data_IF_196880170931
#
_entry.id   IF_196880170931
#
_cell.length_a   1.000
_cell.length_b   1.000
_cell.length_c   1.000
_cell.angle_alpha   90.00
_cell.angle_beta   90.00
_cell.angle_gamma   90.00
#
_symmetry.space_group_name_H-M   'P 1'
#
loop_
_entity.id
_entity.type
_entity.pdbx_description
1 polymer ?
#
# COMPACT_ATOMS: atom_id res chain seq x y z
N UNK A 1 18.88 54.01 -31.87
CA UNK A 1 19.83 53.28 -30.61
C UNK A 1 19.46 52.78 -29.62
N UNK A 2 19.19 51.06 -29.59
CA UNK A 2 18.77 50.29 -29.02
C UNK A 2 20.03 49.76 -28.11
N UNK A 3 19.46 50.25 -26.34
CA UNK A 3 20.50 49.98 -24.96
C UNK A 3 19.65 48.27 -25.36
N UNK A 4 21.23 47.56 -24.98
CA UNK A 4 20.99 45.92 -25.07
C UNK A 4 21.91 45.86 -24.17
N UNK A 5 20.63 45.87 -22.61
CA UNK A 5 21.44 45.50 -21.27
C UNK A 5 22.27 44.04 -21.10
N UNK A 6 23.23 44.18 -21.29
CA UNK A 6 24.62 42.87 -21.23
C UNK A 6 24.32 42.93 -19.75
N UNK A 7 23.89 41.96 -19.05
CA UNK A 7 24.03 41.40 -17.55
C UNK A 7 25.25 40.99 -17.43
N UNK A 8 26.73 41.63 -17.49
CA UNK A 8 27.84 41.10 -17.15
C UNK A 8 27.66 40.00 -15.68
N UNK A 9 27.60 38.78 -15.48
CA UNK A 9 27.87 37.91 -14.51
C UNK A 9 29.54 37.75 -14.55
N UNK A 10 30.16 38.49 -13.85
CA UNK A 10 31.04 38.23 -13.05
C UNK A 10 31.64 36.73 -12.43
N UNK A 11 32.22 36.19 -12.92
CA UNK A 11 32.78 34.64 -12.38
C UNK A 11 33.89 34.80 -11.56
N UNK A 12 33.67 35.06 -9.94
CA UNK A 12 34.85 34.55 -8.68
C UNK A 12 35.07 33.32 -8.32
N UNK A 13 35.87 32.85 -8.75
CA UNK A 13 35.79 30.97 -8.71
C UNK A 13 36.26 31.10 -6.83
N UNK A 14 34.88 30.69 -6.53
CA UNK A 14 35.20 30.20 -4.97
C UNK A 14 34.65 28.79 -5.15
N UNK A 15 34.75 27.74 -4.13
CA UNK A 15 34.49 26.34 -3.79
C UNK A 15 32.77 26.57 -3.78
N UNK A 16 32.44 25.18 -4.55
CA UNK A 16 31.32 24.90 -5.21
C UNK A 16 30.05 24.56 -3.84
N UNK A 17 29.40 25.59 -2.88
CA UNK A 17 28.33 25.39 -2.65
C UNK A 17 27.61 24.76 -3.76
N UNK A 18 26.52 24.09 -3.50
CA UNK A 18 25.83 23.39 -3.91
C UNK A 18 24.72 24.80 -4.45
N UNK A 19 24.56 25.32 -5.65
CA UNK A 19 23.73 26.22 -5.57
C UNK A 19 22.58 26.24 -6.14
N UNK A 20 21.33 25.88 -5.48
CA UNK A 20 20.16 25.73 -6.43
C UNK A 20 20.03 26.78 -7.71
N UNK A 21 19.45 26.24 -8.36
CA UNK A 21 18.85 26.93 -9.76
C UNK A 21 17.74 27.19 -9.56
N UNK A 22 17.24 28.40 -9.78
CA UNK A 22 15.93 28.87 -10.02
C UNK A 22 15.45 28.99 -11.47
N UNK A 23 14.94 28.44 -12.52
CA UNK A 23 14.32 28.58 -14.27
C UNK A 23 12.89 28.81 -14.52
N UNK A 24 12.78 30.14 -15.18
CA UNK A 24 11.12 30.39 -15.36
C UNK A 24 11.08 30.24 -16.98
N UNK A 25 10.37 28.68 -17.24
CA UNK A 25 10.20 28.93 -18.80
C UNK A 25 8.77 29.39 -19.43
N UNK A 26 9.09 30.23 -20.15
CA UNK A 26 8.11 31.21 -20.73
C UNK A 26 7.24 30.27 -21.69
N UNK A 27 7.91 29.52 -22.55
CA UNK A 27 7.52 28.94 -23.50
C UNK A 27 7.73 27.31 -23.12
N UNK A 28 6.89 26.69 -23.43
CA UNK A 28 7.36 25.18 -23.41
C UNK A 28 8.20 24.48 -24.99
N UNK A 29 9.30 23.74 -24.54
CA UNK A 29 10.00 23.62 -25.22
C UNK A 29 11.22 24.20 -25.47
N UNK A 30 11.47 25.44 -25.12
CA UNK A 30 12.93 26.37 -24.57
C UNK A 30 13.21 26.41 -23.87
N UNK A 31 13.52 24.86 -22.62
CA UNK A 31 14.23 25.00 -21.76
C UNK A 31 15.73 24.72 -21.73
N UNK A 32 16.11 23.94 -23.08
CA UNK A 32 17.54 23.65 -23.31
C UNK A 32 17.99 25.46 -23.56
N UNK A 33 17.49 26.43 -23.60
CA UNK A 33 18.33 27.59 -24.46
C UNK A 33 18.31 28.11 -23.28
N UNK A 34 17.62 27.72 -22.19
CA UNK A 34 18.29 28.30 -20.74
C UNK A 34 18.68 27.66 -19.75
N UNK A 35 18.76 26.25 -19.68
CA UNK A 35 19.66 25.49 -19.12
C UNK A 35 20.77 24.55 -19.30
N UNK A 36 21.94 24.82 -19.21
CA UNK A 36 22.91 23.71 -20.17
C UNK A 36 23.53 23.08 -18.67
N UNK A 37 23.29 21.49 -19.89
CA UNK A 37 23.35 20.55 -19.16
C UNK A 37 24.19 19.88 -19.45
N UNK A 38 25.11 19.77 -20.47
CA UNK A 38 26.55 19.48 -21.05
C UNK A 38 27.49 19.74 -20.59
N UNK A 39 27.81 20.47 -18.91
CA UNK A 39 28.55 20.73 -18.87
C UNK A 39 29.34 20.29 -17.42
N UNK A 40 27.79 19.50 -16.58
CA UNK A 40 27.63 19.19 -15.44
C UNK A 40 26.41 18.75 -15.00
N UNK A 41 26.33 17.87 -14.03
CA UNK A 41 25.17 17.73 -13.52
C UNK A 41 24.60 18.34 -12.51
N UNK A 42 23.48 19.41 -12.43
CA UNK A 42 22.96 20.23 -11.71
C UNK A 42 22.33 19.27 -10.11
N UNK A 43 22.82 20.25 -9.20
CA UNK A 43 22.37 19.34 -8.05
C UNK A 43 21.17 19.51 -7.66
N UNK A 44 20.50 21.07 -7.90
CA UNK A 44 18.90 21.43 -7.24
C UNK A 44 18.67 22.31 -8.26
N UNK A 45 17.59 22.11 -9.09
CA UNK A 45 16.92 22.78 -9.79
C UNK A 45 15.21 22.87 -9.83
N UNK A 46 14.83 24.19 -9.75
CA UNK A 46 13.32 24.30 -9.33
C UNK A 46 12.83 25.28 -10.96
N UNK A 47 11.90 24.48 -11.48
CA UNK A 47 11.36 25.02 -12.80
C UNK A 47 10.21 25.74 -12.51
N UNK A 48 9.66 27.24 -12.96
CA UNK A 48 8.20 27.51 -12.62
C UNK A 48 7.96 27.89 -14.07
N UNK A 49 6.78 28.41 -14.58
CA UNK A 49 5.79 28.57 -16.03
C UNK A 49 5.48 27.21 -16.50
N UNK A 50 5.90 27.43 -18.12
CA UNK A 50 5.28 26.30 -18.23
C UNK A 50 6.72 25.11 -19.23
N UNK A 51 6.54 23.87 -19.22
CA UNK A 51 7.70 23.29 -20.16
C UNK A 51 6.46 21.94 -20.68
N UNK A 52 6.94 20.99 -21.35
CA UNK A 52 6.45 20.02 -22.08
C UNK A 52 7.22 18.93 -22.45
N UNK A 53 7.15 17.64 -22.42
CA UNK A 53 7.53 16.71 -22.26
C UNK A 53 8.84 16.91 -23.19
N UNK A 54 9.60 17.07 -24.02
CA UNK A 54 10.98 17.67 -24.73
C UNK A 54 11.73 18.11 -23.59
N UNK A 55 11.27 19.10 -22.97
CA UNK A 55 11.65 20.21 -21.76
C UNK A 55 12.26 19.07 -20.56
N UNK A 56 11.47 18.35 -20.53
CA UNK A 56 11.39 16.67 -19.20
C UNK A 56 12.58 16.11 -19.46
N UNK A 57 11.93 15.81 -20.83
CA UNK A 57 13.21 14.26 -21.66
C UNK A 57 14.84 15.01 -21.20
N UNK A 58 14.72 16.46 -21.67
CA UNK A 58 16.35 16.86 -22.04
C UNK A 58 16.77 17.12 -20.50
N UNK A 59 15.99 17.11 -19.40
CA UNK A 59 16.99 17.05 -17.64
C UNK A 59 17.29 15.48 -17.51
N UNK A 60 16.70 14.97 -18.06
CA UNK A 60 17.32 12.99 -17.42
C UNK A 60 18.96 12.75 -17.97
N UNK A 61 18.95 12.00 -16.32
CA UNK A 61 20.33 12.08 -15.77
C UNK A 61 21.28 13.23 -16.00
N UNK A 62 20.72 14.16 -15.34
CA UNK A 62 21.40 15.70 -16.05
C UNK A 62 20.79 16.44 -14.50
N UNK A 63 20.06 15.90 -13.80
CA UNK A 63 19.46 16.80 -12.60
C UNK A 63 19.21 15.99 -11.21
N UNK A 64 19.98 16.16 -10.16
CA UNK A 64 20.07 15.38 -9.00
C UNK A 64 18.49 15.47 -8.22
N UNK A 65 18.41 16.64 -8.01
CA UNK A 65 16.76 16.89 -7.41
C UNK A 65 16.09 18.36 -8.49
N UNK A 66 14.96 17.57 -8.43
CA UNK A 66 13.87 18.65 -9.32
C UNK A 66 12.65 19.06 -8.44
N UNK A 67 12.40 20.22 -8.94
CA UNK A 67 10.93 20.83 -8.30
C UNK A 67 10.41 21.71 -9.10
N UNK A 68 9.11 21.06 -9.53
CA UNK A 68 8.34 20.93 -10.49
C UNK A 68 7.14 21.65 -9.96
N UNK A 69 6.70 22.03 -8.56
CA UNK A 69 5.88 21.98 -7.94
C UNK A 69 4.67 23.15 -8.71
N UNK A 70 5.92 24.47 -9.51
CA UNK A 70 4.80 25.73 -9.44
C UNK A 70 4.82 25.32 -11.30
N UNK A 71 5.16 24.40 -12.39
CA UNK A 71 4.89 24.50 -13.40
C UNK A 71 3.98 23.41 -14.14
N UNK A 72 3.00 24.06 -14.54
CA UNK A 72 2.48 23.42 -16.23
C UNK A 72 2.82 22.93 -17.24
N UNK A 73 2.54 21.75 -16.79
CA UNK A 73 3.05 20.36 -18.53
C UNK A 73 2.26 20.62 -19.39
N UNK A 74 2.88 21.12 -20.17
CA UNK A 74 1.96 21.51 -21.28
C UNK A 74 2.11 20.42 -22.54
N UNK A 75 1.03 20.09 -23.09
CA UNK A 75 0.73 19.21 -24.49
C UNK A 75 1.95 19.45 -25.20
N UNK A 76 2.47 18.26 -26.17
CA UNK A 76 3.28 18.03 -26.98
C UNK A 76 2.85 17.07 -27.77
N UNK A 77 2.89 17.58 -29.04
CA UNK A 77 2.97 16.26 -30.06
C UNK A 77 4.58 15.78 -30.67
N UNK A 78 5.23 14.56 -30.36
CA UNK A 78 5.94 14.00 -30.56
C UNK A 78 5.88 13.18 -32.02
N UNK A 79 6.09 13.72 -33.56
CA UNK A 79 5.69 12.49 -34.11
C UNK A 79 4.53 12.48 -34.68
N UNK A 80 3.48 10.91 -34.28
CA UNK A 80 2.73 11.13 -34.69
C UNK A 80 1.84 10.41 -32.82
N UNK A 81 2.16 11.16 -31.69
CA UNK A 81 2.27 10.53 -30.15
C UNK A 81 1.66 11.51 -29.75
N UNK A 82 0.26 12.13 -29.36
CA UNK A 82 0.38 12.88 -27.93
C UNK A 82 0.07 13.20 -26.85
N UNK A 83 1.24 13.72 -25.84
CA UNK A 83 1.64 13.91 -24.52
C UNK A 83 0.74 14.66 -24.22
N UNK A 84 -0.69 14.40 -23.45
CA UNK A 84 -1.58 15.81 -22.77
C UNK A 84 -0.90 16.78 -21.80
N UNK A 85 -1.87 18.22 -21.72
CA UNK A 85 -0.95 18.60 -21.19
C UNK A 85 -1.48 17.63 -19.08
N UNK A 86 -0.74 18.20 -17.99
CA UNK A 86 -0.81 17.58 -16.90
C UNK A 86 -0.93 16.88 -16.80
N UNK A 87 -0.01 16.23 -17.33
CA UNK A 87 0.43 14.49 -17.50
C UNK A 87 1.90 14.20 -17.22
N UNK A 88 2.61 13.81 -16.23
CA UNK A 88 4.15 13.12 -16.24
C UNK A 88 3.97 12.39 -17.80
N UNK A 89 4.92 12.99 -18.60
CA UNK A 89 4.68 11.91 -19.84
C UNK A 89 5.33 10.37 -19.87
N UNK A 90 4.91 9.97 -20.52
CA UNK A 90 5.49 8.51 -20.88
C UNK A 90 7.34 8.15 -20.99
N UNK A 91 7.86 7.31 -20.47
CA UNK A 91 9.13 7.43 -19.99
C UNK A 91 10.32 8.16 -20.01
N UNK A 92 9.65 9.25 -19.64
CA UNK A 92 10.35 10.77 -19.41
C UNK A 92 11.62 10.91 -18.30
N UNK A 93 11.64 9.95 -17.58
CA UNK A 93 12.65 9.81 -16.70
C UNK A 93 13.29 8.13 -16.85
N UNK A 94 12.65 7.36 -17.28
CA UNK A 94 13.22 5.78 -17.64
C UNK A 94 14.62 5.83 -17.34
N UNK A 95 15.02 4.72 -16.42
CA UNK A 95 16.66 4.65 -16.16
C UNK A 95 17.52 5.85 -16.37
N UNK A 96 16.64 6.93 -15.49
CA UNK A 96 17.65 8.21 -14.86
C UNK A 96 18.26 7.00 -13.94
N UNK A 97 19.76 7.66 -13.91
CA UNK A 97 20.70 7.45 -12.89
C UNK A 97 21.00 8.27 -11.81
N UNK A 98 20.69 9.00 -12.21
CA UNK A 98 20.99 10.70 -11.61
C UNK A 98 19.93 11.29 -10.56
N UNK A 99 19.18 11.27 -10.91
CA UNK A 99 17.53 11.65 -10.08
C UNK A 99 17.57 11.30 -8.73
N UNK A 100 17.76 11.72 -8.23
CA UNK A 100 17.65 11.30 -6.80
C UNK A 100 16.46 11.55 -5.75
N UNK A 101 15.78 13.13 -6.23
CA UNK A 101 14.77 13.52 -5.80
C UNK A 101 13.77 14.33 -6.64
N UNK A 102 12.56 14.34 -6.77
CA UNK A 102 11.41 15.15 -7.28
C UNK A 102 10.31 15.71 -6.59
N UNK A 103 9.66 16.87 -6.80
CA UNK A 103 8.35 17.32 -6.09
C UNK A 103 7.69 17.75 -7.31
N UNK A 104 7.03 17.05 -7.63
CA UNK A 104 5.63 17.06 -8.81
C UNK A 104 4.72 18.04 -8.60
N UNK A 105 4.40 18.12 -9.97
CA UNK A 105 3.26 19.29 -10.16
C UNK A 105 2.02 19.50 -9.46
N UNK A 106 1.83 20.90 -9.08
CA UNK A 106 0.47 20.66 -8.18
C UNK A 106 -0.99 20.31 -9.45
N UNK A 107 -0.71 20.71 -10.46
CA UNK A 107 -1.89 20.83 -11.56
C UNK A 107 -1.22 19.28 -12.39
N UNK A 108 -1.13 18.33 -11.37
CA UNK A 108 -0.64 16.89 -12.42
C UNK A 108 -2.36 15.98 -12.18
N UNK A 109 -2.51 15.72 -13.25
CA UNK A 109 -3.49 14.97 -13.29
C UNK A 109 -3.36 12.99 -13.34
N UNK A 110 -1.67 12.72 -14.07
CA UNK A 110 -1.50 11.02 -14.04
C UNK A 110 -0.30 11.07 -14.48
N UNK A 111 0.65 10.28 -14.14
CA UNK A 111 1.63 9.99 -14.01
C UNK A 111 1.98 8.71 -14.89
N UNK A 112 2.51 9.22 -16.27
CA UNK A 112 2.23 8.09 -17.31
C UNK A 112 3.40 7.10 -17.53
N UNK A 113 2.76 6.24 -17.94
CA UNK A 113 3.73 4.31 -18.12
C UNK A 113 5.22 4.81 -18.34
N UNK A 114 5.60 4.38 -17.07
CA UNK A 114 7.19 3.62 -17.12
C UNK A 114 8.05 5.69 -17.05
N UNK A 115 6.89 6.58 -16.67
CA UNK A 115 7.44 7.50 -15.89
C UNK A 115 9.04 8.25 -15.71
N UNK A 116 9.36 6.77 -14.33
CA UNK A 116 10.10 6.87 -13.35
C UNK A 116 10.54 5.38 -13.34
N UNK A 117 10.47 4.62 -14.46
CA UNK A 117 10.69 2.97 -14.46
C UNK A 117 12.28 3.08 -14.37
N UNK A 118 13.16 2.42 -13.84
CA UNK A 118 14.16 2.19 -13.35
C UNK A 118 14.97 3.33 -13.03
N UNK A 119 14.38 4.49 -12.20
CA UNK A 119 15.29 5.76 -11.82
C UNK A 119 16.25 4.98 -10.31
N UNK A 120 17.99 5.53 -10.80
CA UNK A 120 18.24 4.38 -10.18
C UNK A 120 19.05 5.45 -9.60
N UNK A 121 18.91 6.81 -9.22
CA UNK A 121 19.75 7.96 -8.13
C UNK A 121 19.58 7.48 -6.95
N UNK A 122 20.38 7.87 -6.03
CA UNK A 122 20.58 7.26 -4.64
C UNK A 122 19.29 7.75 -3.90
N UNK A 123 18.87 6.81 -2.98
CA UNK A 123 17.66 6.69 -2.51
C UNK A 123 16.47 8.08 -3.30
N UNK A 124 16.10 7.34 -4.09
CA UNK A 124 14.98 8.09 -5.20
C UNK A 124 13.81 8.33 -4.50
N UNK A 125 13.71 9.54 -4.08
CA UNK A 125 12.29 9.86 -3.32
C UNK A 125 11.25 10.97 -4.32
N UNK A 126 9.81 10.94 -4.12
CA UNK A 126 8.60 11.76 -4.62
C UNK A 126 7.93 12.55 -4.11
N UNK A 127 7.67 14.06 -3.87
CA UNK A 127 7.01 14.89 -2.93
C UNK A 127 5.39 14.65 -3.51
N UNK A 128 4.52 14.01 -3.24
CA UNK A 128 3.06 13.70 -3.92
C UNK A 128 2.16 15.20 -3.46
N UNK A 129 2.53 15.55 -2.10
CA UNK A 129 2.22 16.25 -1.25
C UNK A 129 0.68 17.13 -2.11
N UNK A 130 1.11 17.71 -3.00
CA UNK A 130 0.74 19.08 -3.53
C UNK A 130 -0.28 18.31 -4.82
N UNK A 131 -0.31 17.20 -5.12
CA UNK A 131 -0.62 15.94 -6.16
C UNK A 131 -1.94 16.08 -6.20
N UNK A 132 -2.63 17.01 -5.48
CA UNK A 132 -4.26 17.26 -5.13
C UNK A 132 -5.42 16.89 -6.44
N UNK A 133 -4.99 16.83 -7.86
CA UNK A 133 -5.79 15.98 -8.99
C UNK A 133 -5.13 15.30 -9.68
N UNK A 134 -4.52 13.93 -8.86
CA UNK A 134 -3.45 13.49 -9.34
C UNK A 134 -4.78 12.26 -9.27
N UNK A 135 -5.24 11.97 -10.61
CA UNK A 135 -6.05 10.27 -10.80
C UNK A 135 -5.17 9.27 -10.51
N UNK A 136 -4.61 9.23 -11.39
CA UNK A 136 -3.93 7.51 -12.33
C UNK A 136 -2.68 8.01 -12.05
N UNK A 137 -2.01 6.63 -11.45
CA UNK A 137 -0.63 6.11 -12.00
C UNK A 137 -0.72 5.21 -12.63
N UNK A 138 -0.21 5.36 -13.73
CA UNK A 138 0.17 4.30 -14.92
C UNK A 138 1.29 3.01 -14.80
N UNK A 139 1.07 1.92 -15.35
CA UNK A 139 1.46 1.05 -15.67
C UNK A 139 2.81 1.33 -15.58
N UNK A 140 4.17 0.34 -14.65
CA UNK A 140 5.31 0.44 -14.22
C UNK A 140 5.84 1.78 -13.93
N UNK A 141 5.42 3.01 -13.71
CA UNK A 141 5.34 4.29 -13.78
C UNK A 141 6.50 4.40 -13.03
N UNK A 142 7.14 3.86 -11.47
CA UNK A 142 7.69 3.50 -10.49
C UNK A 142 8.67 2.50 -10.78
N UNK A 143 8.56 0.94 -11.17
CA UNK A 143 8.65 0.07 -11.63
C UNK A 143 10.62 -0.30 -11.33
N UNK A 144 10.95 -1.36 -10.68
CA UNK A 144 12.31 -1.02 -10.78
C UNK A 144 13.03 -0.10 -10.14
N UNK A 145 12.39 1.04 -9.90
CA UNK A 145 13.38 2.25 -9.10
C UNK A 145 13.62 2.05 -8.16
N UNK A 146 14.91 2.89 -7.33
CA UNK A 146 15.00 3.23 -6.07
C UNK A 146 14.12 4.02 -4.91
N UNK A 147 12.85 4.27 -5.22
CA UNK A 147 11.61 4.54 -4.92
C UNK A 147 12.15 4.06 -3.23
N UNK A 148 12.32 5.03 -2.14
CA UNK A 148 12.02 4.56 -0.75
C UNK A 148 11.08 4.69 0.30
N UNK A 149 9.57 5.31 -0.64
CA UNK A 149 8.82 5.59 0.26
C UNK A 149 7.53 5.96 -0.67
N UNK A 150 6.34 5.42 -0.55
CA UNK A 150 5.36 6.23 -1.14
C UNK A 150 4.15 6.80 -0.48
N UNK A 151 3.85 7.79 -0.41
CA UNK A 151 3.28 8.68 0.94
C UNK A 151 2.22 8.86 -0.07
N UNK A 152 0.74 9.01 -0.40
CA UNK A 152 -0.16 9.23 -1.38
C UNK A 152 -1.02 9.86 -0.47
N UNK A 153 -0.82 10.32 1.25
CA UNK A 153 -2.21 10.91 1.79
C UNK A 153 -2.65 12.09 1.21
N UNK A 154 -3.87 11.67 1.59
CA UNK A 154 -5.03 12.91 0.99
C UNK A 154 -4.99 13.52 -0.14
N UNK A 155 -4.49 12.10 -0.84
CA UNK A 155 -4.77 12.03 -2.90
C UNK A 155 -5.94 11.99 -3.06
N UNK A 156 -7.66 12.74 -2.32
CA UNK A 156 -8.66 12.18 -2.72
C UNK A 156 -9.12 11.81 -4.55
N UNK A 157 -8.57 12.61 -5.09
CA UNK A 157 -8.71 12.50 -6.83
C UNK A 157 -8.68 10.72 -7.33
N UNK A 158 -6.99 10.48 -6.15
CA UNK A 158 -6.49 9.22 -6.79
C UNK A 158 -7.64 8.22 -7.25
N UNK A 159 -7.58 7.49 -8.10
CA UNK A 159 -8.91 6.67 -8.49
C UNK A 159 -8.45 5.20 -8.82
N UNK A 160 -7.18 5.04 -9.43
CA UNK A 160 -6.20 4.14 -9.98
C UNK A 160 -4.44 4.11 -9.79
N UNK A 161 -3.86 2.72 -9.36
CA UNK A 161 -2.75 2.25 -9.23
C UNK A 161 -2.77 1.14 -10.35
N UNK A 162 -1.98 1.66 -11.46
CA UNK A 162 -2.07 0.83 -12.51
C UNK A 162 -0.98 -0.74 -12.28
N UNK A 163 -0.92 -2.00 -13.14
CA UNK A 163 -0.26 -2.69 -12.95
C UNK A 163 1.13 -2.43 -12.67
N UNK A 164 2.01 -3.13 -12.07
CA UNK A 164 3.21 -3.12 -11.79
C UNK A 164 3.73 -1.64 -11.48
N UNK A 165 2.66 -0.87 -10.82
CA UNK A 165 3.20 0.71 -11.01
C UNK A 165 4.62 1.01 -10.04
N UNK A 166 4.30 -0.41 -8.79
CA UNK A 166 5.93 0.02 -7.95
C UNK A 166 6.30 -1.53 -7.33
N UNK A 167 6.17 -1.73 -9.02
CA UNK A 167 6.49 -3.26 -8.67
C UNK A 167 8.57 -3.13 -8.29
N UNK A 168 8.81 -3.92 -7.92
CA UNK A 168 10.21 -4.46 -7.40
C UNK A 168 11.01 -3.12 -6.80
N UNK A 169 10.51 -2.31 -6.32
CA UNK A 169 10.78 -1.13 -5.04
C UNK A 169 11.86 -1.36 -3.99
N UNK A 170 12.43 -0.07 -3.74
CA UNK A 170 13.02 0.10 -2.15
C UNK A 170 12.16 0.48 -1.09
N UNK A 171 11.08 0.49 -1.51
CA UNK A 171 9.89 0.75 -0.52
C UNK A 171 10.17 0.26 0.84
N UNK A 172 9.74 1.32 1.49
CA UNK A 172 10.04 0.82 3.40
C UNK A 172 8.70 1.29 3.89
N UNK A 173 7.87 2.04 3.52
CA UNK A 173 6.91 2.57 3.75
C UNK A 173 5.65 3.09 2.73
N UNK A 174 4.48 2.83 2.69
CA UNK A 174 3.45 2.64 2.17
C UNK A 174 2.45 3.90 2.53
N UNK A 175 1.80 4.42 2.26
CA UNK A 175 1.05 5.07 2.73
C UNK A 175 -0.02 5.65 1.96
N UNK A 176 -1.66 5.41 1.68
CA UNK A 176 -2.41 5.68 1.30
C UNK A 176 -3.29 6.17 2.16
N UNK A 177 -3.55 7.19 2.98
CA UNK A 177 -4.17 7.56 3.93
C UNK A 177 -5.19 8.63 3.06
N UNK A 178 -6.45 8.18 3.20
CA UNK A 178 -7.72 9.25 2.72
C UNK A 178 -7.32 9.43 1.51
N UNK A 179 -7.12 8.34 0.50
CA UNK A 179 -7.65 7.94 -0.75
C UNK A 179 -8.84 7.56 -1.39
N UNK A 180 -9.82 8.85 -0.95
CA UNK A 180 -11.04 7.69 -0.97
C UNK A 180 -11.47 7.41 -1.87
N UNK A 181 -11.26 8.00 -3.57
CA UNK A 181 -11.61 7.70 -4.55
C UNK A 181 -10.90 6.44 -5.23
N UNK A 182 -10.01 5.78 -4.24
CA UNK A 182 -8.81 4.63 -5.12
C UNK A 182 -10.16 3.30 -5.22
N UNK A 183 -10.42 2.75 -6.69
CA UNK A 183 -11.32 2.06 -6.55
C UNK A 183 -10.32 0.47 -6.48
N UNK A 184 -8.65 0.83 -7.48
CA UNK A 184 -8.46 -0.39 -7.53
C UNK A 184 -6.39 -0.41 -7.27
N UNK A 185 -6.10 -1.64 -6.90
CA UNK A 185 -4.91 -1.60 -7.08
C UNK A 185 -4.76 -2.83 -7.76
N UNK A 186 -3.62 -2.54 -9.40
CA UNK A 186 -3.55 -3.24 -10.39
C UNK A 186 -3.03 -5.02 -9.68
N UNK A 187 -2.53 -5.54 -10.98
CA UNK A 187 -1.93 -6.88 -10.84
C UNK A 187 -0.31 -6.31 -10.62
N UNK A 188 0.15 -7.04 -9.65
CA UNK A 188 1.55 -6.49 -9.36
C UNK A 188 1.90 -4.84 -9.12
N UNK A 189 0.62 -4.28 -8.39
CA UNK A 189 0.90 -3.08 -8.10
C UNK A 189 2.51 -2.65 -6.73
N UNK A 190 2.33 -3.70 -5.89
CA UNK A 190 3.11 -3.36 -4.95
C UNK A 190 4.53 -4.80 -5.11
N UNK A 191 4.00 -6.04 -5.76
CA UNK A 191 4.76 -6.94 -5.57
C UNK A 191 6.38 -6.57 -5.67
N UNK A 192 7.33 -7.64 -5.30
CA UNK A 192 8.21 -7.72 -4.70
C UNK A 192 8.80 -6.42 -3.92
N UNK A 193 8.05 -6.06 -3.25
CA UNK A 193 8.53 -4.87 -1.86
C UNK A 193 9.23 -5.34 -0.81
N UNK A 194 10.38 -5.74 -1.02
CA UNK A 194 10.95 -6.57 -0.33
C UNK A 194 11.36 -5.77 1.33
N UNK A 195 11.13 -4.95 1.55
CA UNK A 195 12.00 -3.73 2.55
C UNK A 195 11.08 -2.60 3.14
N UNK A 196 9.48 -3.50 3.20
CA UNK A 196 8.38 -2.57 3.76
C UNK A 196 7.96 -2.89 5.13
N UNK A 197 7.98 -2.25 5.51
CA UNK A 197 7.79 -2.33 7.26
C UNK A 197 6.37 -1.96 7.40
N UNK A 198 5.65 -1.28 6.88
CA UNK A 198 4.23 -0.66 7.02
C UNK A 198 3.00 -0.45 5.94
N UNK A 199 1.97 -0.50 5.70
CA UNK A 199 1.04 -0.16 4.63
C UNK A 199 -0.11 0.56 5.35
N UNK A 200 -0.72 1.58 5.16
CA UNK A 200 -1.75 2.06 5.35
C UNK A 200 -2.61 2.52 4.28
N UNK A 201 -3.81 1.86 5.11
CA UNK A 201 -5.04 1.81 3.85
C UNK A 201 -6.26 2.42 4.63
N UNK A 202 -5.79 3.32 5.45
CA UNK A 202 -6.98 3.93 6.27
C UNK A 202 -7.71 4.73 5.42
N UNK A 203 -9.25 5.05 5.19
CA UNK A 203 -10.21 5.98 4.33
C UNK A 203 -10.17 5.58 2.93
N UNK A 204 -9.19 4.71 2.57
CA UNK A 204 -9.52 4.41 1.16
C UNK A 204 -10.70 3.45 1.12
N UNK A 205 -12.02 4.08 1.21
CA UNK A 205 -13.14 3.67 1.46
C UNK A 205 -14.31 2.96 -0.23
N UNK A 206 -13.43 3.41 -1.05
CA UNK A 206 -13.97 3.15 -2.29
C UNK A 206 -13.14 2.10 -2.74
N UNK A 207 -11.75 1.62 -2.07
CA UNK A 207 -11.89 0.64 -2.79
C UNK A 207 -11.69 -0.99 -3.04
N UNK A 208 -12.16 -1.36 -4.49
CA UNK A 208 -13.08 -2.84 -4.19
C UNK A 208 -12.10 -4.05 -5.40
N UNK A 209 -11.12 -3.71 -5.32
CA UNK A 209 -9.94 -4.57 -6.04
C UNK A 209 -8.31 -4.92 -5.58
N UNK A 210 -7.96 -5.73 -5.20
CA UNK A 210 -6.71 -5.93 -5.17
C UNK A 210 -5.89 -7.08 -5.77
N UNK A 211 -5.68 -6.37 -7.11
CA UNK A 211 -5.34 -7.57 -8.15
C UNK A 211 -4.19 -8.52 -7.67
N UNK A 212 -4.38 -9.58 -8.92
CA UNK A 212 -3.50 -10.20 -8.75
C UNK A 212 -2.06 -10.10 -8.46
N UNK A 213 -1.36 -10.70 -7.33
CA UNK A 213 -0.03 -10.76 -6.70
C UNK A 213 -0.06 -9.29 -6.59
N UNK A 214 -0.88 -8.21 -6.63
CA UNK A 214 -0.37 -6.74 -5.69
C UNK A 214 0.53 -6.87 -4.67
N UNK A 215 0.39 -7.86 -3.76
CA UNK A 215 1.39 -7.50 -2.36
C UNK A 215 2.23 -9.05 -2.01
N UNK A 216 2.61 -9.35 -3.61
CA UNK A 216 3.18 -10.53 -3.65
C UNK A 216 4.60 -10.61 -3.07
N UNK A 217 5.21 -11.06 -1.76
CA UNK A 217 6.66 -11.18 -1.64
C UNK A 217 7.24 -9.89 -0.68
N UNK A 218 5.95 -9.06 -0.28
CA UNK A 218 6.06 -7.49 0.37
C UNK A 218 6.51 -7.79 2.00
N UNK A 219 7.41 -7.26 2.07
CA UNK A 219 7.95 -7.25 3.90
C UNK A 219 8.93 -8.45 3.49
N UNK A 220 9.49 -9.06 2.92
CA UNK A 220 10.64 -10.70 2.73
C UNK A 220 11.61 -10.27 3.57
N UNK A 221 12.10 -9.39 3.23
CA UNK A 221 13.74 -8.56 3.89
C UNK A 221 13.40 -8.11 5.06
N UNK A 222 12.41 -7.53 5.74
CA UNK A 222 12.19 -6.65 6.20
C UNK A 222 11.58 -7.62 7.80
N UNK A 223 11.39 -8.53 7.27
CA UNK A 223 10.56 -9.93 7.84
C UNK A 223 9.34 -9.30 9.15
N UNK A 224 8.39 -8.15 8.35
CA UNK A 224 7.50 -8.11 8.95
C UNK A 224 7.17 -6.39 8.43
N UNK A 225 5.98 -6.54 7.73
CA UNK A 225 5.32 -5.41 7.02
C UNK A 225 4.11 -4.65 7.74
N UNK A 226 3.74 -5.33 9.32
CA UNK A 226 2.94 -4.92 9.87
C UNK A 226 1.53 -5.89 9.70
N UNK A 227 0.56 -4.81 9.82
CA UNK A 227 -0.94 -4.91 9.59
C UNK A 227 -1.18 -4.90 8.15
N UNK A 228 -2.02 -5.38 7.76
CA UNK A 228 -2.78 -5.04 6.41
C UNK A 228 -4.40 -4.87 6.71
N UNK A 229 -4.84 -3.65 7.27
CA UNK A 229 -6.08 -3.83 7.63
C UNK A 229 -6.93 -2.93 6.34
N UNK A 230 -7.84 -4.04 6.00
CA UNK A 230 -8.59 -3.69 4.82
C UNK A 230 -10.37 -2.96 5.70
N UNK A 231 -10.18 -3.16 6.94
CA UNK A 231 -11.70 -2.71 7.59
C UNK A 231 -12.78 -1.59 7.04
N UNK A 232 -12.23 -0.78 6.40
CA UNK A 232 -12.64 0.32 5.48
C UNK A 232 -12.76 0.02 4.23
N UNK A 233 -12.43 -1.04 3.58
CA UNK A 233 -12.70 -0.71 2.25
C UNK A 233 -13.59 -1.24 1.61
N UNK A 234 -14.18 -1.33 0.70
CA UNK A 234 -15.10 -2.00 -0.12
C UNK A 234 -14.55 -3.06 -1.29
N UNK A 235 -13.84 -4.00 -0.77
CA UNK A 235 -13.09 -5.01 -1.25
C UNK A 235 -14.38 -6.22 -1.73
N UNK A 236 -14.59 -6.63 -2.54
CA UNK A 236 -15.07 -7.77 -2.08
C UNK A 236 -14.80 -8.83 -2.75
N UNK A 237 -13.27 -9.16 -3.07
CA UNK A 237 -12.75 -9.90 -3.79
C UNK A 237 -11.05 -9.72 -3.87
N UNK A 238 -10.26 -11.22 -2.95
CA UNK A 238 -8.91 -10.38 -3.32
C UNK A 238 -8.62 -12.02 -4.36
N UNK A 239 -7.89 -11.08 -5.13
CA UNK A 239 -7.48 -12.12 -6.39
C UNK A 239 -6.32 -13.18 -6.30
N UNK A 240 -6.35 -13.85 -7.16
CA UNK A 240 -5.07 -14.89 -6.86
C UNK A 240 -3.90 -14.03 -6.89
N UNK A 241 -3.42 -15.15 -5.93
CA UNK A 241 -1.93 -14.60 -4.86
C UNK A 241 -1.52 -13.62 -4.82
N UNK A 242 -3.03 -12.31 -4.46
CA UNK A 242 -2.39 -10.93 -4.15
C UNK A 242 -1.94 -10.66 -3.29
N UNK A 243 -2.04 -11.63 -1.59
CA UNK A 243 -0.77 -11.46 -0.55
C UNK A 243 -0.17 -13.24 -0.72
N UNK A 244 -0.06 -13.87 -1.45
CA UNK A 244 1.25 -14.67 -1.85
C UNK A 244 2.55 -14.52 -1.00
N UNK A 245 3.07 -15.60 -0.55
CA UNK A 245 4.39 -14.86 0.18
C UNK A 245 5.06 -13.60 0.73
N UNK A 246 3.85 -13.24 1.54
CA UNK A 246 3.98 -11.65 2.27
C UNK A 246 4.08 -11.85 3.88
N UNK A 247 5.07 -11.30 3.95
CA UNK A 247 5.42 -11.16 5.41
C UNK A 247 4.91 -10.26 6.01
N UNK A 248 3.44 -10.32 6.46
CA UNK A 248 2.47 -9.21 7.12
C UNK A 248 2.60 -10.09 8.36
N UNK A 249 2.31 -9.28 9.53
CA UNK A 249 1.92 -10.20 10.41
C UNK A 249 -0.01 -10.22 10.88
N UNK A 250 -0.13 -9.41 10.44
CA UNK A 250 -2.10 -9.12 10.77
C UNK A 250 -2.38 -9.20 9.22
N UNK A 251 -3.99 -9.92 8.80
CA UNK A 251 -4.58 -9.28 7.88
C UNK A 251 -6.34 -8.87 8.21
N UNK A 252 -6.49 -8.13 8.52
CA UNK A 252 -7.94 -7.37 8.65
C UNK A 252 -8.45 -7.96 7.15
N UNK A 253 -9.94 -8.36 7.05
CA UNK A 253 -10.75 -8.45 6.07
C UNK A 253 -12.05 -7.80 6.40
N UNK A 254 -12.59 -6.93 5.10
CA UNK A 254 -13.60 -5.86 5.22
C UNK A 254 -14.55 -7.18 5.34
N UNK A 255 -15.83 -6.52 5.90
CA UNK A 255 -17.12 -6.90 6.05
C UNK A 255 -17.90 -7.08 4.41
N UNK A 256 -17.21 -6.28 3.63
CA UNK A 256 -17.59 -6.42 2.15
C UNK A 256 -17.36 -7.95 1.02
N UNK A 257 -16.33 -8.43 2.36
CA UNK A 257 -16.00 -9.33 1.63
C UNK A 257 -16.43 -11.12 0.94
N UNK A 258 -16.25 -11.10 -0.33
CA UNK A 258 -17.55 -12.52 -0.98
C UNK A 258 -16.29 -13.45 -1.27
N UNK A 259 -15.15 -12.76 -1.75
CA UNK A 259 -14.28 -14.55 -2.47
C UNK A 259 -12.85 -14.42 -2.03
N UNK A 260 -12.08 -15.13 -1.65
CA UNK A 260 -10.33 -15.18 -1.19
C UNK A 260 -10.13 -16.06 -2.61
N UNK A 261 -9.72 -15.65 -3.68
CA UNK A 261 -9.23 -16.56 -4.59
C UNK A 261 -7.99 -17.43 -4.34
N UNK A 262 -7.88 -18.51 -5.75
CA UNK A 262 -6.69 -19.23 -5.32
C UNK A 262 -5.51 -18.54 -4.81
N UNK A 263 -4.69 -19.41 -4.12
CA UNK A 263 -3.50 -19.04 -3.72
C UNK A 263 -3.08 -17.82 -2.86
N UNK A 264 -4.20 -17.12 -2.76
CA UNK A 264 -4.15 -15.46 -2.10
C UNK A 264 -3.40 -15.15 -1.30
N UNK A 265 -3.30 -15.94 0.13
CA UNK A 265 -2.24 -15.87 1.21
C UNK A 265 -1.33 -17.23 0.66
N UNK A 266 -1.33 -17.79 0.12
CA UNK A 266 -0.25 -19.21 -0.17
C UNK A 266 1.14 -18.59 0.80
N UNK A 267 1.68 -19.63 1.48
CA UNK A 267 3.18 -18.99 1.94
C UNK A 267 3.43 -17.65 2.70
N UNK A 268 2.34 -16.93 2.83
CA UNK A 268 1.62 -15.82 3.48
C UNK A 268 2.71 -16.46 5.19
N UNK A 269 3.02 -15.54 5.81
CA UNK A 269 3.65 -14.97 7.54
C UNK A 269 2.67 -15.03 8.18
N UNK A 270 1.65 -14.40 7.46
CA UNK A 270 0.69 -14.12 8.70
C UNK A 270 0.26 -14.82 9.44
N UNK A 271 0.08 -14.30 11.07
CA UNK A 271 0.61 -14.64 12.69
C UNK A 271 -1.67 -14.60 12.63
N UNK A 272 -2.14 -13.93 12.49
CA UNK A 272 -3.25 -13.55 12.93
C UNK A 272 -4.23 -13.03 11.24
N UNK A 273 -5.25 -13.64 11.12
CA UNK A 273 -6.72 -13.19 10.59
C UNK A 273 -7.86 -12.52 10.86
N UNK A 274 -8.11 -11.68 10.17
CA UNK A 274 -9.47 -11.03 11.49
C UNK A 274 -10.50 -10.91 9.70
N UNK A 275 -12.13 -11.64 10.06
CA UNK A 275 -12.83 -11.36 9.51
C UNK A 275 -13.86 -10.83 9.98
N UNK A 276 -14.56 -9.44 9.39
CA UNK A 276 -15.25 -8.77 9.40
C UNK A 276 -17.08 -9.06 9.28
N UNK A 277 -17.52 -9.90 8.42
CA UNK A 277 -18.50 -10.36 8.08
C UNK A 277 -19.03 -11.79 8.69
N UNK A 278 -20.59 -11.43 8.54
CA UNK A 278 -20.83 -12.63 9.85
C UNK A 278 -20.76 -13.67 8.53
N UNK A 279 -20.84 -13.49 7.26
CA UNK A 279 -20.88 -14.66 6.38
C UNK A 279 -19.68 -15.28 5.70
N UNK A 280 -18.78 -15.90 5.79
CA UNK A 280 -17.67 -16.33 5.71
C UNK A 280 -17.69 -16.44 4.11
N UNK A 281 -16.37 -16.22 3.52
CA UNK A 281 -16.18 -15.83 1.88
C UNK A 281 -16.00 -17.15 1.23
N UNK A 282 -16.26 -17.17 -0.02
CA UNK A 282 -15.79 -18.07 -0.74
C UNK A 282 -14.15 -18.42 -1.13
N UNK A 283 -13.43 -19.57 -0.65
CA UNK A 283 -12.32 -19.88 -0.72
C UNK A 283 -11.37 -20.48 -1.75
N UNK A 284 -10.93 -19.92 -2.37
CA UNK A 284 -10.26 -20.59 -3.80
C UNK A 284 -9.24 -21.73 -3.51
N UNK A 285 -8.54 -22.72 -4.52
CA UNK A 285 -7.71 -23.73 -4.14
C UNK A 285 -6.59 -23.13 -3.69
N UNK A 286 -6.62 -23.94 -2.39
CA UNK A 286 -5.12 -23.53 -1.89
C UNK A 286 -4.89 -22.01 -1.27
N UNK A 287 -6.10 -21.36 -0.97
CA UNK A 287 -5.65 -19.70 -0.65
C UNK A 287 -5.05 -19.61 0.85
N UNK A 288 -4.63 -20.32 1.51
CA UNK A 288 -3.63 -20.63 2.44
C UNK A 288 -2.85 -22.24 2.54
N UNK A 289 -1.75 -22.35 2.89
CA UNK A 289 -1.46 -23.82 2.69
C UNK A 289 -2.33 -24.37 4.36
N UNK A 290 -2.85 -25.38 4.13
CA UNK A 290 -3.49 -26.60 5.08
C UNK A 290 -2.65 -25.90 6.48
N UNK A 291 -1.04 -26.33 6.38
CA UNK A 291 -0.64 -26.38 7.99
C UNK A 291 -0.44 -24.64 8.48
N UNK A 292 -0.56 -23.52 7.39
CA UNK A 292 -0.72 -22.39 8.00
C UNK A 292 -1.21 -22.61 8.32
N UNK A 293 -3.15 -22.64 7.69
CA UNK A 293 -4.80 -22.24 8.61
C UNK A 293 -4.55 -23.19 9.74
N UNK A 294 -4.07 -23.95 9.95
CA UNK A 294 -3.97 -24.82 11.25
C UNK A 294 -3.46 -23.75 12.22
N UNK A 295 -2.67 -22.99 12.22
CA UNK A 295 -1.42 -22.56 13.59
C UNK A 295 -1.68 -20.43 13.28
N UNK A 296 -2.68 -20.07 12.30
CA UNK A 296 -2.96 -18.81 11.97
C UNK A 296 -3.84 -18.76 12.96
N UNK A 297 -3.84 -17.42 14.09
CA UNK A 297 -4.75 -17.39 14.89
C UNK A 297 -5.97 -16.67 13.97
N UNK A 298 -7.14 -17.07 14.01
CA UNK A 298 -8.22 -16.53 13.49
C UNK A 298 -9.48 -15.96 14.20
N UNK A 299 -10.09 -14.33 13.91
CA UNK A 299 -10.95 -13.75 14.69
C UNK A 299 -12.03 -13.57 13.33
N UNK A 300 -13.03 -14.11 14.03
CA UNK A 300 -14.11 -13.86 13.37
C UNK A 300 -15.48 -12.88 14.22
N UNK A 301 -16.62 -12.65 13.27
CA UNK A 301 -17.31 -12.07 13.97
C UNK A 301 -18.15 -13.03 15.41
N UNK A 302 -19.05 -12.18 16.36
CA UNK A 302 -19.59 -12.97 17.63
C UNK A 302 -20.39 -13.76 16.77
N UNK A 303 -20.60 -15.02 17.54
CA UNK A 303 -21.13 -16.71 17.49
C UNK A 303 -20.95 -17.06 16.20
N UNK A 304 -20.14 -16.53 14.86
CA UNK A 304 -19.88 -16.94 13.90
C UNK A 304 -18.61 -18.32 13.61
N UNK A 305 -18.42 -18.98 15.04
CA UNK A 305 -17.02 -19.94 14.84
C UNK A 305 -17.22 -20.99 14.26
N UNK A 306 -18.68 -21.20 13.87
CA UNK A 306 -18.91 -22.85 13.34
C UNK A 306 -19.21 -22.39 11.83
N UNK A 307 -19.51 -21.49 11.53
CA UNK A 307 -19.74 -21.00 10.12
C UNK A 307 -18.50 -20.95 9.23
N UNK A 308 -17.32 -20.09 9.88
CA UNK A 308 -16.05 -19.73 9.86
C UNK A 308 -15.70 -21.44 9.61
N UNK A 309 -15.26 -22.07 10.69
CA UNK A 309 -14.92 -23.37 10.99
C UNK A 309 -15.29 -24.65 9.90
N UNK A 310 -16.65 -24.52 9.26
CA UNK A 310 -17.29 -25.53 8.24
C UNK A 310 -16.85 -24.49 7.03
N UNK A 311 -16.53 -23.77 6.45
CA UNK A 311 -16.08 -23.03 5.51
C UNK A 311 -14.46 -23.16 5.27
N UNK A 312 -13.62 -23.33 6.56
CA UNK A 312 -12.31 -23.51 6.25
C UNK A 312 -11.98 -25.14 6.17
N UNK A 313 -13.02 -25.95 6.51
CA UNK A 313 -12.94 -27.57 6.74
C UNK A 313 -12.25 -27.90 8.12
N UNK A 314 -12.19 -26.73 9.18
CA UNK A 314 -11.82 -27.06 9.98
C UNK A 314 -12.66 -28.12 11.59
N UNK A 315 -11.83 -28.90 11.82
CA UNK A 315 -12.94 -29.70 13.40
C UNK A 315 -11.89 -29.90 14.17
N UNK A 316 -12.55 -29.68 15.41
CA UNK A 316 -11.71 -30.46 16.53
C UNK A 316 -11.03 -29.54 17.15
N UNK A 317 -9.15 -30.47 17.02
CA UNK A 317 -8.20 -29.79 17.25
C UNK A 317 -7.60 -28.58 16.30
N UNK A 318 -7.68 -29.31 14.97
CA UNK A 318 -7.25 -28.26 14.09
C UNK A 318 -8.15 -26.78 14.09
N UNK A 319 -9.48 -26.48 14.88
CA UNK A 319 -9.56 -25.54 14.84
C UNK A 319 -9.55 -24.31 16.21
N UNK A 320 -8.36 -25.09 16.71
CA UNK A 320 -7.91 -24.46 17.90
C UNK A 320 -7.76 -22.65 17.86
N UNK A 321 -7.37 -22.81 17.02
CA UNK A 321 -6.71 -21.34 16.68
C UNK A 321 -7.74 -20.25 16.20
N UNK A 322 -9.27 -20.81 16.19
CA UNK A 322 -10.02 -20.15 15.43
C UNK A 322 -11.02 -19.49 16.31
N UNK A 323 -11.08 -18.63 16.99
CA UNK A 323 -12.41 -18.06 18.09
C UNK A 323 -13.18 -16.54 17.24
N UNK A 324 -14.06 -16.34 17.88
CA UNK A 324 -14.78 -15.14 17.75
C UNK A 324 -14.89 -14.00 18.53
N UNK A 325 -15.13 -13.10 18.30
CA UNK A 325 -14.79 -11.49 19.19
C UNK A 325 -14.80 -11.45 20.59
N UNK A 326 -15.76 -12.39 21.26
CA UNK A 326 -15.75 -12.55 22.64
C UNK A 326 -14.55 -13.86 22.94
N UNK A 327 -13.91 -14.36 21.92
CA UNK A 327 -13.26 -15.39 22.76
C UNK A 327 -14.06 -16.58 22.88
N UNK A 328 -15.17 -16.95 22.01
CA UNK A 328 -15.57 -18.45 22.03
C UNK A 328 -14.86 -19.14 20.95
N UNK A 329 -14.30 -20.46 21.02
CA UNK A 329 -14.40 -21.17 20.49
C UNK A 329 -15.06 -22.59 19.76
N UNK A 330 -14.77 -22.97 19.12
CA UNK A 330 -15.42 -24.50 18.90
C UNK A 330 -15.47 -25.61 19.55
N UNK A 331 -16.49 -25.57 20.12
CA UNK A 331 -16.76 -26.85 21.22
C UNK A 331 -16.79 -26.31 22.77
N UNK A 332 -16.30 -25.58 22.80
CA UNK A 332 -16.06 -24.45 24.31
C UNK A 332 -16.96 -23.35 24.21
N UNK A 333 -18.06 -23.34 24.71
CA UNK A 333 -18.77 -22.11 24.90
C UNK A 333 -18.43 -21.49 26.45
N UNK A 334 -17.63 -20.41 26.41
CA UNK A 334 -17.41 -19.88 27.66
C UNK A 334 -18.47 -18.99 28.11
N UNK A 335 -19.01 -20.03 28.98
CA UNK A 335 -20.29 -18.94 29.95
C UNK A 335 -19.44 -17.58 29.89
N UNK A 336 -19.86 -16.76 30.08
CA UNK A 336 -19.35 -15.36 29.97
C UNK A 336 -19.59 -15.01 31.26
N UNK A 337 -18.48 -14.41 32.34
CA UNK A 337 -18.91 -14.09 33.61
C UNK A 337 -19.81 -12.95 33.98
N UNK A 338 -20.86 -12.22 32.99
CA UNK A 338 -22.04 -11.20 32.54
C UNK A 338 -22.90 -11.98 33.62
N UNK A 339 -23.24 -13.33 33.63
CA UNK A 339 -24.35 -13.68 34.46
C UNK A 339 -23.83 -14.48 35.94
N UNK A 340 -22.94 -13.69 36.15
CA UNK A 340 -22.84 -14.54 37.74
C UNK A 340 -23.66 -13.83 38.75
N UNK A 341 -24.44 -14.43 38.81
CA UNK A 341 -25.49 -13.60 40.51
C UNK A 341 -26.62 -14.86 40.41
N UNK A 342 -26.24 -16.38 40.48
CA UNK A 342 -26.47 -17.67 40.69
C UNK A 342 -25.43 -18.88 41.05
N UNK A 343 -24.53 -19.07 41.81
CA UNK A 343 -23.37 -19.68 42.16
C UNK A 343 -24.29 -21.30 41.49
N UNK A 344 -24.09 -21.97 40.56
CA UNK A 344 -24.52 -22.74 39.27
C UNK A 344 -23.50 -24.27 40.24
N UNK A 345 -24.02 -25.01 41.32
CA UNK A 345 -22.93 -26.31 41.55
C UNK A 345 -23.59 -27.77 40.68
N UNK A 346 -22.72 -28.37 40.29
CA UNK A 346 -23.04 -29.74 40.12
C UNK A 346 -22.28 -30.52 40.42
N UNK A 347 -23.56 -31.52 40.54
CA UNK A 347 -22.36 -33.44 41.06
C UNK A 347 -21.56 -33.86 39.97
N UNK A 348 -20.42 -34.84 40.79
CA UNK A 348 -19.57 -34.99 39.82
C UNK A 348 -20.20 -36.06 38.34
N UNK A 349 -21.37 -36.28 38.44
CA UNK A 349 -22.50 -36.73 37.48
C UNK A 349 -23.31 -35.55 36.38
N UNK A 350 -22.81 -34.51 36.65
CA UNK A 350 -23.00 -33.31 35.44
C UNK A 350 -24.81 -32.86 36.18
N UNK A 351 -25.11 -33.35 37.22
CA UNK A 351 -26.20 -32.59 37.48
C UNK A 351 -26.56 -31.66 38.70
N UNK A 352 -27.40 -30.24 38.28
CA UNK A 352 -27.32 -29.09 39.02
C UNK A 352 -27.85 -29.83 40.27
N UNK A 353 -27.10 -29.23 41.62
CA UNK A 353 -27.32 -29.52 42.89
C UNK A 353 -27.46 -28.37 43.56
N UNK A 354 -28.69 -28.08 44.89
CA UNK A 354 -29.03 -27.38 45.36
C UNK A 354 -27.87 -26.88 46.94
N UNK A 355 -28.34 -25.86 47.55
CA UNK A 355 -27.48 -25.80 48.49
C UNK A 355 -27.25 -26.90 49.51
N UNK A 356 -28.19 -27.49 49.68
CA UNK A 356 -28.31 -28.93 50.74
C UNK A 356 -27.46 -30.11 50.36
N UNK A 357 -26.61 -30.17 49.23
CA UNK A 357 -26.52 -31.35 48.74
C UNK A 357 -24.98 -31.66 49.28
N UNK A 358 -24.79 -32.93 49.85
CA UNK A 358 -23.46 -33.37 50.58
C UNK A 358 -22.68 -34.18 49.26
N UNK A 359 -21.59 -34.13 49.28
CA UNK A 359 -20.61 -34.87 48.76
C UNK A 359 -19.70 -33.87 47.92
N UNK A 360 -19.03 -34.51 46.48
CA UNK A 360 -18.48 -33.36 46.09
C UNK A 360 -19.18 -33.29 45.03
N UNK A 361 -18.77 -31.47 45.14
CA UNK A 361 -19.26 -30.83 44.00
C UNK A 361 -18.55 -29.85 42.85
N UNK A 362 -18.81 -29.48 42.06
CA UNK A 362 -18.17 -28.03 40.52
C UNK A 362 -18.69 -27.15 41.38
N UNK A 363 -18.09 -26.30 41.72
CA UNK A 363 -18.23 -24.83 41.62
C UNK A 363 -17.58 -23.67 41.50
N UNK A 364 -17.66 -23.18 40.69
CA UNK A 364 -16.92 -22.21 39.81
C UNK A 364 -15.75 -22.48 39.07
N UNK A 365 -16.04 -24.23 38.43
CA UNK A 365 -14.59 -24.92 37.88
C UNK A 365 -13.72 -25.48 38.96
N UNK A 366 -14.25 -25.17 40.17
CA UNK A 366 -13.29 -26.00 41.19
C UNK A 366 -14.00 -26.83 42.04
N UNK A 367 -13.26 -27.88 42.04
CA UNK A 367 -13.99 -28.99 43.19
C UNK A 367 -13.91 -28.73 44.37
N UNK A 368 -14.90 -29.18 44.88
CA UNK A 368 -15.52 -28.23 46.21
C UNK A 368 -16.35 -29.61 47.05
N UNK A 369 -15.64 -30.24 48.08
CA UNK A 369 -16.09 -31.31 49.46
C UNK A 369 -16.97 -30.35 50.17
N UNK A 370 -18.35 -30.94 50.23
CA UNK A 370 -19.63 -30.30 51.33
C UNK A 370 -20.41 -31.21 51.73
#
# INVERSE_FOLDING_TARGET
MKLKSLLLCTFIGLSSLAQAETVHVTTAGSLKTLVDTTARVIDDLTLTGSVNRSDLHYLRNHVKKLNLKDVTIAEETVGKVLYPDNVMPDSVFIGDKVLSSIVLPSGIVEIGKCAFNEVRGAAFTVDFSNCKHLQTIRNNAFSESNLQEVNLDGLTALQTIDAYAFYWTDIKRISLEGCSSLIMLGERAFCNNYFVTSVNLKGCTSLQSVGNRAFLNIGKQSKDAGTLDFSETAIESFDESSLQSSWVKTVIFPATLKTISAKALYLSKAANLKFLDDVPPTFGTQWMSDSALKHVNITVPAGKVKAYADAFGLSGADAKNLADANGATLGINRISAATASAQKRYNMAGQRVGNGYRGIVIENGKKVVR
#
